data_IF_188597588695
#
_entry.id   IF_188597588695
#
_cell.length_a   1.000
_cell.length_b   1.000
_cell.length_c   1.000
_cell.angle_alpha   90.00
_cell.angle_beta   90.00
_cell.angle_gamma   90.00
#
_symmetry.space_group_name_H-M   'P 1'
#
loop_
_entity.id
_entity.type
_entity.pdbx_description
1 polymer ?
#
# COMPACT_ATOMS: atom_id res chain seq x y z
N UNK A 1 13.71 -0.47 27.20
CA UNK A 1 12.59 0.03 26.24
C UNK A 1 11.72 1.39 26.01
N UNK A 2 11.27 2.53 26.97
CA UNK A 2 11.22 3.63 26.78
C UNK A 2 12.77 4.30 26.19
N UNK A 3 13.73 4.32 26.90
CA UNK A 3 15.12 4.87 26.84
C UNK A 3 15.42 4.17 25.23
N UNK A 4 15.34 3.44 24.51
CA UNK A 4 15.95 2.63 23.41
C UNK A 4 15.47 3.73 21.96
N UNK A 5 14.07 3.81 22.44
CA UNK A 5 13.41 4.99 21.25
C UNK A 5 14.33 5.81 20.97
N UNK A 6 14.49 6.37 22.93
CA UNK A 6 15.22 8.16 22.66
C UNK A 6 16.19 8.00 21.90
N UNK A 7 16.88 6.17 22.35
CA UNK A 7 18.55 6.69 21.33
C UNK A 7 18.30 6.10 19.93
N UNK A 8 17.92 5.93 19.39
CA UNK A 8 17.32 5.81 18.12
C UNK A 8 16.60 7.27 17.45
N UNK A 9 15.82 7.71 18.05
CA UNK A 9 15.72 9.28 17.66
C UNK A 9 16.26 10.25 17.92
N UNK A 10 17.58 10.08 18.13
CA UNK A 10 18.94 11.21 18.00
C UNK A 10 18.90 11.96 16.55
N UNK A 11 18.11 11.81 15.33
CA UNK A 11 18.17 12.86 14.17
C UNK A 11 16.89 14.07 13.94
N UNK A 12 15.95 13.58 15.19
CA UNK A 12 15.01 14.56 14.51
C UNK A 12 14.64 15.00 16.52
N UNK A 13 13.79 16.04 16.62
CA UNK A 13 13.18 16.21 18.31
C UNK A 13 11.69 16.03 17.83
N UNK A 14 11.40 14.73 18.62
CA UNK A 14 10.43 13.79 18.35
C UNK A 14 9.64 14.45 19.67
N UNK A 15 8.62 14.67 19.64
CA UNK A 15 7.73 15.08 20.95
C UNK A 15 7.32 14.16 21.76
N UNK A 16 7.44 14.32 23.26
CA UNK A 16 6.90 13.22 24.06
C UNK A 16 5.80 12.54 23.95
N UNK A 17 5.15 13.21 23.48
CA UNK A 17 3.66 12.21 22.67
C UNK A 17 4.04 11.19 21.47
N UNK A 18 4.84 11.41 20.11
CA UNK A 18 5.08 10.68 19.67
C UNK A 18 5.93 9.21 20.17
N UNK A 19 6.90 9.30 21.02
CA UNK A 19 7.09 8.40 21.64
C UNK A 19 6.71 7.64 22.78
N UNK A 20 5.31 8.40 23.50
CA UNK A 20 4.69 7.39 24.46
C UNK A 20 3.70 6.71 23.20
N UNK A 21 3.08 7.49 21.85
CA UNK A 21 2.52 6.56 20.67
C UNK A 21 3.20 5.73 20.52
N UNK A 22 4.81 5.70 19.99
CA UNK A 22 4.91 4.41 19.70
C UNK A 22 5.48 3.24 20.64
N UNK A 23 5.72 3.47 21.79
CA UNK A 23 5.40 2.97 23.14
C UNK A 23 4.12 1.97 23.35
N UNK A 24 3.63 2.83 23.76
CA UNK A 24 1.77 1.96 23.90
C UNK A 24 1.50 1.34 22.67
N UNK A 25 1.99 1.60 21.11
CA UNK A 25 1.95 0.84 19.64
C UNK A 25 2.24 -0.80 20.36
N UNK A 26 3.85 -0.48 20.16
CA UNK A 26 4.65 -1.91 20.87
C UNK A 26 3.62 -2.60 21.67
N UNK A 27 3.05 -1.97 22.91
CA UNK A 27 2.72 -2.75 23.88
C UNK A 27 1.18 -3.31 23.18
N UNK A 28 0.72 -2.37 22.89
CA UNK A 28 -0.24 -3.21 22.01
C UNK A 28 -0.48 -4.34 20.86
N UNK A 29 0.64 -4.00 19.61
CA UNK A 29 0.95 -5.28 19.21
C UNK A 29 1.41 -6.70 19.93
N UNK A 30 2.00 -6.50 21.09
CA UNK A 30 1.91 -7.48 22.10
C UNK A 30 1.15 -8.44 22.57
N UNK A 31 0.09 -7.16 23.12
CA UNK A 31 -1.35 -7.98 23.29
C UNK A 31 -2.00 -8.64 22.66
N UNK A 32 -1.89 -7.65 21.55
CA UNK A 32 -2.90 -9.01 20.40
C UNK A 32 -2.58 -10.26 19.74
N UNK A 33 -1.24 -10.47 19.68
CA UNK A 33 -0.82 -11.92 20.24
C UNK A 33 -1.14 -12.87 20.78
N UNK A 34 -1.11 -11.90 22.46
CA UNK A 34 -2.00 -12.91 23.11
C UNK A 34 -3.72 -12.79 22.94
N UNK A 35 -4.27 -12.28 22.38
CA UNK A 35 -5.67 -12.31 21.97
C UNK A 35 -6.14 -10.86 23.40
N UNK A 36 -5.29 -9.68 23.37
CA UNK A 36 -5.88 -9.14 24.33
C UNK A 36 -5.46 -7.57 23.91
N UNK A 37 -6.26 -6.24 24.07
CA UNK A 37 -5.51 -5.47 23.74
C UNK A 37 -5.48 -4.13 24.60
N UNK A 38 -4.76 -2.97 24.93
CA UNK A 38 -4.11 -1.78 25.50
C UNK A 38 -5.91 -1.73 26.23
N UNK A 39 -6.79 -1.27 25.38
CA UNK A 39 -8.05 -1.02 26.57
C UNK A 39 -8.40 -1.94 27.41
N UNK A 40 -8.10 -3.31 27.49
CA UNK A 40 -8.35 -4.33 28.39
C UNK A 40 -7.98 -4.19 30.12
N UNK A 41 -6.75 -3.36 29.63
CA UNK A 41 -6.05 -2.62 31.01
C UNK A 41 -5.98 -1.70 31.41
N UNK A 42 -6.78 -0.56 30.61
CA UNK A 42 -6.74 0.64 31.34
C UNK A 42 -5.75 2.06 31.14
N UNK A 43 -4.90 1.52 30.83
CA UNK A 43 -3.09 1.86 30.84
C UNK A 43 -3.30 3.15 30.84
N UNK A 44 -3.84 3.55 29.99
CA UNK A 44 -4.06 5.32 29.40
C UNK A 44 -5.38 6.10 29.75
N UNK A 45 -5.66 7.05 29.98
CA UNK A 45 -6.68 7.62 30.42
C UNK A 45 -7.82 8.31 29.28
N UNK A 46 -7.07 7.72 27.70
CA UNK A 46 -7.68 7.98 26.45
C UNK A 46 -7.52 6.54 25.80
N UNK A 47 -8.78 6.57 24.92
CA UNK A 47 -8.95 5.54 23.89
C UNK A 47 -7.54 5.11 23.34
N UNK A 48 -6.55 4.53 23.32
CA UNK A 48 -5.99 4.13 22.57
C UNK A 48 -6.89 3.30 21.42
N UNK A 49 -6.84 4.37 19.65
CA UNK A 49 -7.34 3.93 18.91
C UNK A 49 -5.97 3.79 18.07
N UNK A 50 -5.68 2.49 17.48
CA UNK A 50 -4.42 2.30 16.65
C UNK A 50 -4.84 2.75 15.26
N UNK A 51 -4.30 3.29 14.63
CA UNK A 51 -3.95 4.30 12.84
C UNK A 51 -3.83 2.81 12.27
N UNK A 52 -5.16 2.47 11.80
CA UNK A 52 -5.60 1.64 11.14
C UNK A 52 -5.06 1.37 9.93
N UNK A 53 -4.18 2.88 9.41
CA UNK A 53 -3.06 2.75 8.27
C UNK A 53 -1.89 2.57 8.70
N UNK A 54 -1.47 2.49 9.88
CA UNK A 54 -0.53 1.24 9.95
C UNK A 54 0.11 0.20 9.74
N UNK A 55 -1.20 -0.52 10.01
CA UNK A 55 -0.50 -1.98 9.88
C UNK A 55 -0.89 -3.03 8.48
N UNK A 56 -0.52 -2.29 7.42
CA UNK A 56 0.00 -2.50 6.27
C UNK A 56 0.93 -3.88 6.14
N UNK A 57 0.71 -4.88 6.18
CA UNK A 57 1.50 -6.17 5.95
C UNK A 57 2.79 -5.83 5.06
N UNK A 58 4.17 -6.57 5.60
CA UNK A 58 5.25 -6.24 4.69
C UNK A 58 5.27 -6.30 3.29
N UNK A 59 4.39 -7.14 2.83
CA UNK A 59 4.10 -7.52 1.66
C UNK A 59 3.24 -6.34 0.53
N UNK A 60 2.52 -5.68 1.52
CA UNK A 60 2.14 -4.70 0.68
C UNK A 60 2.74 -3.41 0.76
N UNK A 61 3.37 -3.35 1.51
CA UNK A 61 4.32 -2.05 1.77
C UNK A 61 5.29 -2.24 0.83
N UNK A 62 5.90 -3.67 0.50
CA UNK A 62 7.06 -3.39 -0.34
C UNK A 62 6.24 -3.39 -1.90
N UNK A 63 5.13 -3.86 -2.12
CA UNK A 63 4.97 -3.66 -3.39
C UNK A 63 4.28 -2.17 -3.59
N UNK A 64 4.00 -1.62 -2.55
CA UNK A 64 3.85 0.48 -2.78
C UNK A 64 4.70 0.89 -3.03
N UNK A 65 5.76 0.56 -2.04
CA UNK A 65 6.92 1.16 -2.01
C UNK A 65 8.06 1.50 -4.19
N UNK A 66 7.60 0.35 -4.44
CA UNK A 66 8.21 0.17 -5.38
C UNK A 66 7.29 1.08 -6.57
N UNK A 67 8.41 2.35 -6.56
CA UNK A 67 7.55 2.95 -7.27
C UNK A 67 7.50 3.31 -8.57
N UNK A 68 6.59 3.48 -9.68
CA UNK A 68 6.46 3.54 -11.49
C UNK A 68 7.64 4.14 -11.35
N UNK A 69 8.24 3.80 -12.64
CA UNK A 69 9.15 4.16 -13.64
C UNK A 69 8.44 5.42 -13.97
N UNK A 70 8.66 6.83 -14.02
CA UNK A 70 7.99 7.60 -15.23
C UNK A 70 7.47 7.57 -16.84
N UNK A 71 8.73 6.64 -17.26
CA UNK A 71 8.96 5.87 -18.15
C UNK A 71 7.50 4.85 -18.98
N UNK A 72 7.05 4.21 -17.62
CA UNK A 72 6.30 3.44 -17.45
C UNK A 72 4.54 4.21 -17.37
N UNK A 73 4.70 5.29 -16.99
CA UNK A 73 3.73 6.50 -16.97
C UNK A 73 2.92 7.26 -18.55
N UNK A 74 4.37 6.74 -19.53
CA UNK A 74 4.11 7.83 -20.54
C UNK A 74 3.70 6.81 -21.96
N UNK A 75 4.18 5.21 -21.28
CA UNK A 75 3.48 4.20 -22.35
C UNK A 75 1.95 4.27 -22.58
N UNK A 76 1.06 4.85 -22.02
CA UNK A 76 -0.53 5.14 -22.11
C UNK A 76 -0.43 5.89 -23.47
N UNK A 77 0.20 6.57 -24.01
CA UNK A 77 0.37 7.42 -25.20
C UNK A 77 0.63 6.43 -26.18
N UNK A 78 1.12 5.18 -26.18
CA UNK A 78 1.51 4.49 -27.11
C UNK A 78 0.48 3.64 -27.51
N UNK A 79 -0.37 3.21 -26.47
CA UNK A 79 -1.80 2.67 -27.01
C UNK A 79 -2.28 2.74 -27.98
N UNK A 80 -2.79 1.88 -28.81
CA UNK A 80 -3.12 1.65 -29.92
C UNK A 80 -5.28 2.05 -29.61
N UNK A 81 -5.92 2.80 -30.69
CA UNK A 81 -6.97 2.72 -30.41
C UNK A 81 -7.83 2.11 -29.73
N UNK A 82 -7.63 0.69 -30.07
CA UNK A 82 -8.51 -0.49 -29.59
C UNK A 82 -7.87 -0.76 -27.50
N UNK A 83 -6.40 -0.85 -27.83
CA UNK A 83 -6.11 -0.66 -26.54
C UNK A 83 -6.17 0.22 -25.28
N UNK A 84 -6.82 1.51 -26.33
CA UNK A 84 -6.86 2.63 -25.53
C UNK A 84 -8.21 2.97 -24.83
N UNK A 85 -8.96 2.19 -25.89
CA UNK A 85 -10.31 1.70 -25.56
C UNK A 85 -10.56 1.15 -23.85
N UNK A 86 -10.00 -0.31 -24.55
CA UNK A 86 -9.92 -1.08 -23.23
C UNK A 86 -9.41 -0.51 -22.01
N UNK A 87 -8.22 0.23 -22.18
CA UNK A 87 -7.44 0.52 -20.78
C UNK A 87 -8.65 1.91 -20.47
N UNK A 88 -9.35 3.06 -20.88
CA UNK A 88 -10.44 3.39 -20.48
C UNK A 88 -11.72 2.75 -19.75
N UNK A 89 -12.13 2.01 -20.06
CA UNK A 89 -13.06 0.79 -19.86
C UNK A 89 -12.63 0.18 -18.57
N UNK A 90 -11.23 -0.62 -18.68
CA UNK A 90 -10.72 -0.85 -17.10
C UNK A 90 -10.73 0.03 -16.29
N UNK A 91 -10.31 1.32 -16.17
CA UNK A 91 -10.03 2.38 -15.62
C UNK A 91 -11.55 3.23 -14.62
N UNK A 92 -12.06 3.34 -15.47
CA UNK A 92 -13.48 3.98 -15.46
C UNK A 92 -14.51 3.33 -14.47
N UNK A 93 -14.36 1.87 -14.59
CA UNK A 93 -15.45 0.61 -13.96
C UNK A 93 -15.02 0.12 -12.96
N UNK A 94 -15.67 -0.19 -12.17
CA UNK A 94 -15.28 -1.78 -11.17
C UNK A 94 -16.00 -2.89 -11.74
N UNK A 95 -15.27 -3.75 -12.18
CA UNK A 95 -15.54 -5.00 -12.69
C UNK A 95 -14.73 -6.14 -12.70
N UNK A 96 -15.05 -6.79 -13.08
CA UNK A 96 -14.58 -8.56 -13.51
C UNK A 96 -14.33 -8.39 -14.92
N UNK A 97 -13.46 -8.12 -16.00
CA UNK A 97 -13.16 -7.92 -17.27
C UNK A 97 -12.22 -8.68 -18.17
N UNK A 98 -12.71 -9.35 -19.32
CA UNK A 98 -12.02 -10.82 -20.42
C UNK A 98 -11.39 -9.50 -21.15
N UNK A 99 -10.44 -9.35 -20.88
CA UNK A 99 -9.30 -8.99 -22.32
C UNK A 99 -8.85 -9.82 -23.48
N UNK A 100 -9.60 -9.99 -24.98
CA UNK A 100 -9.38 -11.16 -25.77
C UNK A 100 -9.27 -10.15 -26.91
N UNK A 101 -8.05 -10.67 -28.12
CA UNK A 101 -7.51 -9.43 -28.87
C UNK A 101 -7.01 -10.83 -29.93
N UNK A 102 -6.82 -10.57 -30.96
CA UNK A 102 -6.02 -11.64 -32.15
C UNK A 102 -4.57 -11.98 -31.67
N UNK A 103 -3.86 -12.91 -32.23
CA UNK A 103 -3.06 -13.82 -31.76
C UNK A 103 -1.85 -12.55 -32.46
N UNK A 104 -0.94 -11.78 -31.69
CA UNK A 104 0.45 -11.36 -31.88
C UNK A 104 -0.17 -9.56 -31.49
N UNK A 105 -1.85 -9.52 -31.42
CA UNK A 105 -1.67 -8.01 -30.86
C UNK A 105 -1.17 -7.80 -29.54
N UNK A 106 -0.43 -6.81 -29.12
CA UNK A 106 0.52 -7.08 -27.49
C UNK A 106 -0.32 -6.68 -26.26
N UNK A 107 -1.47 -7.59 -26.16
CA UNK A 107 -1.99 -7.63 -24.76
C UNK A 107 -1.12 -7.43 -23.45
N UNK A 108 0.23 -7.90 -23.69
CA UNK A 108 1.34 -7.53 -22.51
C UNK A 108 1.73 -6.34 -22.71
N UNK A 109 1.70 -5.61 -23.53
CA UNK A 109 1.85 -4.56 -23.53
C UNK A 109 0.56 -3.86 -22.59
N UNK A 110 -0.38 -3.61 -22.86
CA UNK A 110 -1.98 -2.99 -22.40
C UNK A 110 -1.57 -3.48 -20.73
N UNK A 111 -1.36 -4.78 -20.53
CA UNK A 111 -1.28 -5.45 -18.68
C UNK A 111 -0.31 -4.48 -18.44
N UNK A 112 0.90 -4.06 -19.04
CA UNK A 112 2.21 -3.12 -18.22
C UNK A 112 1.62 -1.97 -18.40
N UNK A 113 0.53 -1.30 -19.11
CA UNK A 113 0.03 0.17 -18.94
C UNK A 113 -0.48 0.29 -18.42
N UNK A 114 -1.70 -0.89 -17.78
CA UNK A 114 -2.46 -0.87 -16.94
C UNK A 114 -2.19 -1.17 -15.24
N UNK A 115 -0.73 -2.29 -14.90
CA UNK A 115 -0.05 -2.03 -14.27
C UNK A 115 0.80 -1.12 -13.46
N UNK A 116 1.37 -0.08 -14.15
CA UNK A 116 2.13 0.85 -14.17
C UNK A 116 0.92 2.25 -13.70
N UNK A 117 -0.48 2.50 -14.48
CA UNK A 117 -1.50 3.54 -13.70
C UNK A 117 -2.17 2.77 -12.24
N UNK A 118 -2.79 1.75 -12.35
CA UNK A 118 -3.25 1.76 -10.79
C UNK A 118 -2.13 1.86 -10.11
N UNK A 119 -0.86 1.52 -10.45
CA UNK A 119 0.46 1.61 -9.21
C UNK A 119 0.63 3.06 -8.86
N UNK A 120 0.41 3.99 -10.54
CA UNK A 120 0.62 5.70 -9.86
C UNK A 120 -0.42 5.83 -9.02
N UNK A 121 -1.68 5.60 -8.91
CA UNK A 121 -2.68 5.91 -7.97
C UNK A 121 -2.37 5.79 -6.53
N UNK A 122 -1.30 4.86 -6.17
CA UNK A 122 -1.15 4.34 -5.19
C UNK A 122 -1.25 3.23 -4.57
N UNK A 123 -2.56 2.27 -5.42
CA UNK A 123 -3.54 1.15 -5.32
C UNK A 123 -2.53 -0.27 -5.44
N UNK A 124 -2.67 -1.50 -4.60
CA UNK A 124 -2.29 -2.43 -4.95
C UNK A 124 -2.52 -3.50 -5.85
N UNK A 125 -1.84 -3.86 -6.35
CA UNK A 125 -1.94 -4.49 -7.87
C UNK A 125 -1.56 -6.15 -7.63
N UNK A 126 -2.23 -6.88 -7.48
CA UNK A 126 -1.53 -8.40 -7.54
C UNK A 126 -1.91 -9.16 -9.37
N UNK A 127 -0.99 -9.38 -9.39
CA UNK A 127 -0.48 -9.93 -11.15
C UNK A 127 0.17 -11.15 -11.22
N UNK A 128 -1.23 -11.93 -11.91
CA UNK A 128 -0.64 -13.63 -12.11
C UNK A 128 -0.51 -14.24 -13.04
N UNK A 129 0.71 -14.45 -13.36
CA UNK A 129 1.16 -14.77 -15.39
C UNK A 129 1.10 -16.48 -14.45
N UNK A 130 0.62 -17.25 -15.54
CA UNK A 130 0.62 -18.81 -15.55
C UNK A 130 1.09 -19.31 -16.56
#
# INVERSE_FOLDING_TARGET
MAEDFIRNSKCCQISNQDVMHQVLWGINDTLKSLGKEVDDYHIVPFSFVPDENEELTREVSSKLSLGVPQEDLSVVEQLNDQQRNAFDTLCDERGAYFVDGPGGTEKSFLYKVLLAHIRSRGFVTLVVAT
#
